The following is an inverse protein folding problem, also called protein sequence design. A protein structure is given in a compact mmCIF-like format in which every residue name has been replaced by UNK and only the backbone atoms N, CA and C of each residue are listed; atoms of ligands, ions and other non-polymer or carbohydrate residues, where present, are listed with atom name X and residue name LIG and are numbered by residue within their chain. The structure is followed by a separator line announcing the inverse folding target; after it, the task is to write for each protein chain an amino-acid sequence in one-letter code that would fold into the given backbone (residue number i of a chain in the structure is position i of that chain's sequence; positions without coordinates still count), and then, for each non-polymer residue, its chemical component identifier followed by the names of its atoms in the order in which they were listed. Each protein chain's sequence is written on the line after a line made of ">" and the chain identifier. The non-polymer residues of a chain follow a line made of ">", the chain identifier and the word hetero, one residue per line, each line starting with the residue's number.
data_IF_951437863599
#
_entry.id   IF_951437863599
#
_cell.length_a   1.000
_cell.length_b   1.000
_cell.length_c   1.000
_cell.angle_alpha   90.00
_cell.angle_beta   90.00
_cell.angle_gamma   90.00
#
_symmetry.space_group_name_H-M   'P 1'
#
loop_
_entity.id
_entity.type
_entity.pdbx_description
1 polymer ?
#
# COMPACT_ATOMS: atom_id res chain seq x y z
N UNK A 1 -34.94 -14.75 -14.62
CA UNK A 1 -34.53 -15.76 -13.50
C UNK A 1 -35.43 -15.57 -12.54
N UNK A 2 -36.34 -15.98 -11.95
CA UNK A 2 -37.32 -15.76 -10.56
C UNK A 2 -36.48 -15.97 -9.27
N UNK A 3 -36.35 -14.74 -8.48
CA UNK A 3 -35.71 -14.94 -7.41
C UNK A 3 -36.25 -15.54 -6.09
N UNK A 4 -35.61 -16.74 -5.55
CA UNK A 4 -36.23 -17.16 -5.11
C UNK A 4 -34.97 -17.18 -3.40
N UNK A 5 -35.66 -16.53 -2.68
CA UNK A 5 -35.02 -15.92 -1.16
C UNK A 5 -35.85 -17.17 -0.28
N UNK A 6 -34.65 -17.81 0.83
CA UNK A 6 -34.82 -18.86 1.40
C UNK A 6 -34.87 -18.28 2.66
N UNK A 7 -35.69 -18.73 3.81
CA UNK A 7 -35.93 -18.17 5.11
C UNK A 7 -35.92 -19.34 6.19
N UNK A 8 -34.87 -19.11 6.58
CA UNK A 8 -34.85 -20.57 7.60
C UNK A 8 -35.72 -19.39 9.56
N UNK A 9 -36.66 -20.39 9.60
CA UNK A 9 -37.31 -20.03 10.85
C UNK A 9 -36.09 -20.68 11.92
N UNK A 10 -36.58 -19.53 12.97
CA UNK A 10 -35.94 -20.11 14.26
C UNK A 10 -36.75 -21.34 14.91
N UNK A 11 -37.30 -22.31 14.59
CA UNK A 11 -37.64 -23.43 14.66
C UNK A 11 -37.20 -24.56 13.86
N UNK A 12 -36.23 -25.59 14.12
CA UNK A 12 -35.97 -26.75 13.25
C UNK A 12 -36.06 -27.55 11.99
N UNK A 13 -37.77 -27.60 12.17
CA UNK A 13 -38.53 -28.14 11.44
C UNK A 13 -39.81 -27.39 10.76
N UNK A 14 -39.72 -25.95 10.43
CA UNK A 14 -40.40 -25.60 9.17
C UNK A 14 -40.04 -24.78 7.60
N UNK A 15 -39.60 -25.76 6.92
CA UNK A 15 -39.73 -24.80 5.71
C UNK A 15 -40.42 -24.67 5.09
N UNK A 16 -40.84 -23.32 4.71
CA UNK A 16 -41.78 -22.49 4.22
C UNK A 16 -41.46 -21.62 2.54
N UNK A 17 -41.70 -22.62 2.10
CA UNK A 17 -41.49 -22.18 0.47
C UNK A 17 -42.56 -20.33 0.22
N UNK A 18 -42.16 -19.85 0.26
CA UNK A 18 -43.39 -18.62 -0.14
C UNK A 18 -42.81 -18.03 -1.56
N UNK A 19 -43.91 -18.13 -2.16
CA UNK A 19 -43.28 -17.26 -3.88
C UNK A 19 -43.77 -15.62 -3.55
N UNK A 20 -42.92 -15.09 -3.72
CA UNK A 20 -43.35 -13.93 -3.66
C UNK A 20 -44.35 -13.38 -4.93
N UNK A 21 -44.96 -12.22 -4.73
CA UNK A 21 -46.29 -11.55 -5.61
C UNK A 21 -45.08 -10.96 -6.49
N UNK A 22 -45.45 -11.51 -7.96
CA UNK A 22 -44.80 -10.87 -9.34
C UNK A 22 -45.23 -9.24 -9.33
N UNK A 23 -43.37 -8.71 -9.49
CA UNK A 23 -43.59 -7.31 -9.46
C UNK A 23 -44.49 -6.75 -10.56
N UNK A 24 -45.52 -6.28 -10.19
CA UNK A 24 -46.29 -4.89 -10.62
C UNK A 24 -45.61 -4.55 -11.85
N UNK A 25 -46.00 -4.69 -13.35
CA UNK A 25 -45.32 -3.91 -13.93
C UNK A 25 -44.98 -2.70 -14.02
N UNK A 26 -43.58 -1.84 -14.20
CA UNK A 26 -43.49 -0.44 -13.60
C UNK A 26 -43.50 -0.04 -14.96
N UNK A 27 -44.19 1.22 -15.44
CA UNK A 27 -43.90 1.61 -16.09
C UNK A 27 -42.66 2.49 -16.76
N UNK A 28 -42.19 2.24 -15.67
CA UNK A 28 -40.30 3.45 -16.09
C UNK A 28 -39.63 1.91 -16.89
N UNK A 29 -39.76 0.50 -16.42
CA UNK A 29 -38.86 -0.53 -16.90
C UNK A 29 -39.10 -0.62 -18.53
N UNK A 30 -40.67 -0.24 -18.84
CA UNK A 30 -40.94 -0.31 -20.09
C UNK A 30 -40.11 0.86 -21.70
N UNK A 31 -40.35 2.44 -20.52
CA UNK A 31 -39.70 3.32 -20.80
C UNK A 31 -38.04 2.77 -21.27
N UNK A 32 -37.27 2.42 -20.24
CA UNK A 32 -35.69 2.05 -20.23
C UNK A 32 -35.54 1.29 -21.49
N UNK A 33 -36.36 -0.07 -22.03
CA UNK A 33 -36.05 -1.58 -22.34
C UNK A 33 -36.34 -0.29 -24.39
N UNK A 34 -37.42 0.68 -24.13
CA UNK A 34 -37.43 1.37 -25.46
C UNK A 34 -36.15 2.36 -25.76
N UNK A 35 -35.63 2.88 -24.96
CA UNK A 35 -34.08 3.74 -25.16
C UNK A 35 -33.44 2.63 -25.87
N UNK A 36 -32.81 2.01 -25.16
CA UNK A 36 -32.16 0.69 -25.19
C UNK A 36 -32.15 0.10 -26.88
N UNK A 37 -33.41 0.08 -27.26
CA UNK A 37 -33.68 -0.69 -28.57
C UNK A 37 -33.31 0.60 -29.48
N UNK A 38 -34.13 1.80 -29.56
CA UNK A 38 -33.87 3.15 -29.93
C UNK A 38 -32.15 3.18 -30.73
N UNK A 39 -31.84 3.17 -29.05
CA UNK A 39 -30.01 3.30 -29.06
C UNK A 39 -29.25 2.60 -29.79
N UNK A 40 -29.77 1.11 -29.26
CA UNK A 40 -28.80 0.11 -30.60
C UNK A 40 -29.36 0.27 -32.18
N UNK A 41 -30.78 0.23 -32.66
CA UNK A 41 -30.45 0.81 -33.82
C UNK A 41 -30.21 1.80 -34.44
N UNK A 42 -30.03 3.04 -33.72
CA UNK A 42 -29.48 3.88 -33.90
C UNK A 42 -27.62 3.64 -34.44
N UNK A 43 -26.82 2.72 -33.81
CA UNK A 43 -25.55 2.49 -33.87
C UNK A 43 -25.57 1.42 -34.83
N UNK A 44 -26.66 0.80 -34.95
CA UNK A 44 -26.74 -0.15 -36.68
C UNK A 44 -26.43 0.59 -37.55
N UNK A 45 -27.40 1.84 -37.29
CA UNK A 45 -27.23 2.47 -38.97
C UNK A 45 -25.88 3.36 -39.08
N UNK A 46 -25.29 3.94 -38.02
CA UNK A 46 -23.70 4.69 -38.15
C UNK A 46 -23.07 3.74 -38.20
N UNK A 47 -22.94 2.29 -38.11
CA UNK A 47 -21.97 1.05 -38.66
C UNK A 47 -22.09 1.27 -40.19
N UNK A 48 -23.33 1.09 -40.65
CA UNK A 48 -23.07 0.66 -41.97
C UNK A 48 -23.01 1.76 -42.95
N UNK A 49 -22.33 3.55 -42.79
CA UNK A 49 -22.58 4.33 -43.02
C UNK A 49 -20.50 4.38 -43.33
N UNK A 50 -20.24 3.76 -42.72
CA UNK A 50 -18.65 3.55 -42.91
C UNK A 50 -18.57 2.86 -43.89
N UNK A 51 -17.80 3.97 -45.13
CA UNK A 51 -17.30 3.11 -46.83
C UNK A 51 -16.11 2.43 -46.31
N UNK A 52 -16.76 1.45 -47.47
CA UNK A 52 -15.52 -0.10 -47.02
C UNK A 52 -14.37 0.85 -47.63
N UNK A 53 -13.15 0.41 -46.29
CA UNK A 53 -11.93 0.95 -46.58
C UNK A 53 -11.49 0.43 -47.93
N UNK A 54 -11.22 1.45 -48.65
CA UNK A 54 -9.87 1.01 -49.55
C UNK A 54 -9.29 -0.15 -49.90
N UNK A 55 -8.99 -0.90 -50.97
CA UNK A 55 -8.28 -2.27 -50.77
C UNK A 55 -6.98 -2.11 -50.24
N UNK A 56 -6.89 -3.10 -49.23
CA UNK A 56 -5.55 -2.93 -48.26
C UNK A 56 -4.26 -3.27 -49.39
N UNK A 57 -3.71 -2.48 -49.42
CA UNK A 57 -2.56 -2.23 -50.68
C UNK A 57 -1.61 -4.08 -49.49
N UNK A 58 -1.27 -4.77 -50.84
CA UNK A 58 -0.66 -5.66 -50.91
C UNK A 58 1.12 -6.07 -49.67
N UNK A 59 0.56 -6.40 -49.01
CA UNK A 59 1.70 -6.69 -47.78
C UNK A 59 2.88 -7.21 -48.47
N UNK A 60 4.24 -5.67 -48.59
CA UNK A 60 5.12 -6.54 -49.02
C UNK A 60 5.80 -7.31 -48.33
N UNK A 61 6.22 -8.14 -48.95
CA UNK A 61 6.83 -9.33 -48.47
C UNK A 61 7.83 -8.83 -47.00
N UNK A 62 7.04 -9.92 -45.76
CA UNK A 62 7.96 -9.56 -44.52
C UNK A 62 9.36 -9.68 -44.66
N UNK A 63 10.37 -8.93 -44.13
CA UNK A 63 11.86 -9.58 -43.85
C UNK A 63 11.38 -10.36 -43.06
N UNK A 64 12.07 -11.19 -43.58
CA UNK A 64 12.63 -12.95 -42.71
C UNK A 64 13.08 -12.35 -41.41
N UNK A 65 12.15 -13.20 -40.40
CA UNK A 65 12.53 -12.69 -39.11
C UNK A 65 14.17 -12.83 -38.68
N UNK A 66 14.77 -11.41 -38.44
CA UNK A 66 15.93 -11.74 -37.71
C UNK A 66 16.27 -12.62 -36.64
N UNK A 67 16.59 -13.71 -36.10
CA UNK A 67 17.13 -14.58 -35.82
C UNK A 67 16.92 -13.47 -34.19
N UNK A 68 16.29 -13.97 -33.13
CA UNK A 68 16.32 -13.24 -32.16
C UNK A 68 17.44 -13.69 -31.58
N UNK A 69 17.95 -12.76 -30.72
CA UNK A 69 19.49 -13.07 -29.86
C UNK A 69 19.21 -14.11 -29.18
N UNK A 70 19.46 -15.28 -28.97
CA UNK A 70 19.46 -16.25 -27.73
C UNK A 70 20.17 -15.07 -26.50
N UNK A 71 18.97 -14.96 -25.43
CA UNK A 71 19.36 -14.54 -23.72
C UNK A 71 20.56 -15.34 -23.53
N UNK A 72 21.50 -14.75 -23.18
CA UNK A 72 23.05 -15.45 -22.72
C UNK A 72 21.94 -16.07 -21.22
N UNK A 73 22.72 -17.56 -21.08
CA UNK A 73 22.29 -18.06 -20.02
C UNK A 73 23.15 -17.25 -18.87
N UNK A 74 22.44 -17.55 -17.92
CA UNK A 74 22.83 -17.38 -16.49
C UNK A 74 23.90 -18.34 -15.41
N UNK A 75 25.05 -17.58 -15.43
CA UNK A 75 26.07 -18.19 -15.26
C UNK A 75 25.93 -19.41 -13.76
N UNK A 76 26.23 -20.41 -14.30
CA UNK A 76 26.00 -21.64 -13.25
C UNK A 76 25.80 -21.28 -11.84
N UNK A 77 27.21 -20.93 -11.64
CA UNK A 77 27.28 -20.16 -10.13
C UNK A 77 26.50 -18.97 -9.68
N UNK A 78 25.90 -18.18 -10.20
CA UNK A 78 25.03 -16.82 -9.65
C UNK A 78 23.73 -17.73 -10.08
N UNK A 79 23.71 -18.27 -10.47
CA UNK A 79 21.99 -19.31 -10.75
C UNK A 79 21.99 -20.15 -9.19
N UNK A 80 23.63 -20.79 -9.24
CA UNK A 80 23.41 -21.58 -7.51
C UNK A 80 23.13 -20.64 -5.92
N UNK A 81 23.77 -19.45 -6.47
CA UNK A 81 23.01 -18.36 -5.32
C UNK A 81 22.13 -18.11 -5.20
N UNK A 82 21.67 -17.56 -6.35
CA UNK A 82 19.59 -16.75 -6.62
C UNK A 82 19.06 -18.37 -6.39
N UNK A 83 19.40 -19.33 -6.37
CA UNK A 83 18.55 -20.59 -5.75
C UNK A 83 18.77 -20.55 -4.51
N UNK A 84 19.55 -21.00 -4.35
CA UNK A 84 20.03 -21.12 -2.47
C UNK A 84 19.76 -19.75 -1.65
N UNK A 85 19.37 -18.35 -2.39
CA UNK A 85 18.72 -17.45 -1.30
C UNK A 85 17.00 -17.79 -1.41
N UNK A 86 17.06 -18.05 -2.49
CA UNK A 86 15.41 -18.02 -2.50
C UNK A 86 14.69 -19.32 -1.49
N UNK A 87 15.18 -20.35 -1.84
CA UNK A 87 15.27 -21.47 -0.87
C UNK A 87 15.10 -21.11 0.62
N UNK A 88 16.47 -20.33 0.94
CA UNK A 88 16.72 -19.73 2.56
C UNK A 88 16.02 -18.74 2.44
N UNK A 89 15.16 -17.49 1.88
CA UNK A 89 13.90 -16.65 2.04
C UNK A 89 12.59 -17.53 2.36
N UNK A 90 12.56 -18.83 1.48
CA UNK A 90 11.23 -19.44 1.62
C UNK A 90 10.56 -20.47 3.00
N UNK A 91 12.25 -20.95 3.41
CA UNK A 91 12.06 -21.24 4.69
C UNK A 91 12.59 -20.34 6.32
N UNK A 92 12.65 -19.51 5.88
CA UNK A 92 13.17 -18.23 7.34
C UNK A 92 14.69 -18.66 7.34
N UNK A 93 16.04 -19.23 6.79
CA UNK A 93 17.27 -19.94 7.38
C UNK A 93 18.03 -18.78 7.46
N UNK A 94 17.54 -18.05 8.34
CA UNK A 94 18.07 -16.75 8.42
C UNK A 94 19.88 -17.15 8.13
N UNK A 95 20.54 -18.06 8.99
CA UNK A 95 22.18 -18.30 8.91
C UNK A 95 22.33 -18.24 7.06
N UNK A 96 21.63 -18.91 6.37
CA UNK A 96 22.42 -19.36 5.81
C UNK A 96 21.74 -17.86 4.63
N UNK A 97 21.20 -16.50 4.73
CA UNK A 97 20.61 -15.61 3.94
C UNK A 97 22.16 -14.81 4.74
N UNK A 98 22.42 -14.50 5.82
CA UNK A 98 23.55 -14.07 6.64
C UNK A 98 24.51 -14.51 5.44
N UNK A 99 25.24 -15.85 5.50
CA UNK A 99 26.17 -16.56 5.01
C UNK A 99 26.09 -16.26 3.44
N UNK A 100 25.20 -15.47 2.59
CA UNK A 100 24.89 -15.35 1.37
C UNK A 100 25.30 -13.69 1.09
N UNK A 101 25.33 -13.01 2.26
CA UNK A 101 24.83 -11.80 2.33
C UNK A 101 26.49 -11.17 2.25
N UNK A 102 26.99 -10.05 1.20
CA UNK A 102 28.63 -9.89 1.65
C UNK A 102 28.96 -9.06 2.93
N UNK A 103 29.60 -8.55 3.75
CA UNK A 103 30.06 -7.97 4.86
C UNK A 103 28.97 -6.67 5.22
N UNK A 104 28.36 -7.52 6.12
CA UNK A 104 27.40 -6.30 7.19
C UNK A 104 27.38 -5.78 8.29
N UNK A 105 27.24 -4.90 8.74
CA UNK A 105 27.44 -4.28 9.85
C UNK A 105 26.74 -5.43 10.69
N UNK A 106 26.59 -5.21 12.38
CA UNK A 106 26.05 -6.27 13.56
C UNK A 106 24.76 -5.93 13.72
N UNK A 107 24.19 -4.74 13.63
CA UNK A 107 23.01 -3.98 13.72
C UNK A 107 22.24 -4.48 12.25
N UNK A 108 22.51 -4.83 11.25
CA UNK A 108 22.42 -5.31 9.98
C UNK A 108 21.94 -6.74 10.35
N UNK A 109 22.40 -7.48 10.56
CA UNK A 109 22.41 -8.78 10.90
C UNK A 109 21.36 -9.05 12.22
N UNK A 110 21.50 -8.66 12.96
CA UNK A 110 20.79 -8.80 14.19
C UNK A 110 19.13 -8.18 13.77
N UNK A 111 18.97 -7.14 13.06
CA UNK A 111 17.94 -6.89 12.68
C UNK A 111 17.27 -8.20 11.82
N UNK A 112 18.08 -8.59 10.77
CA UNK A 112 17.49 -9.77 9.78
C UNK A 112 17.39 -11.04 10.93
N UNK A 113 17.66 -11.10 12.07
CA UNK A 113 17.86 -12.32 12.80
C UNK A 113 16.43 -12.27 13.31
N UNK A 114 16.30 -10.75 13.81
CA UNK A 114 14.69 -10.76 14.78
C UNK A 114 13.62 -10.18 13.33
N UNK A 115 13.51 -10.19 12.19
CA UNK A 115 12.36 -9.74 11.20
C UNK A 115 12.60 -10.52 10.17
N UNK A 116 13.49 -11.85 9.75
CA UNK A 116 13.33 -12.13 8.96
C UNK A 116 12.40 -13.88 9.08
N UNK A 117 10.93 -13.60 8.65
CA UNK A 117 9.81 -14.20 8.37
C UNK A 117 10.46 -15.50 7.11
N UNK A 118 10.00 -16.46 7.42
CA UNK A 118 9.65 -17.30 5.96
C UNK A 118 8.56 -16.75 5.22
N UNK A 119 8.91 -16.76 3.94
CA UNK A 119 8.25 -16.55 2.98
C UNK A 119 7.20 -17.36 2.28
N UNK A 120 7.69 -18.70 2.54
CA UNK A 120 6.90 -19.81 2.27
C UNK A 120 6.90 -20.76 1.32
N UNK A 121 6.50 -21.46 0.63
CA UNK A 121 6.44 -22.47 -0.42
C UNK A 121 5.25 -22.32 -1.58
N UNK A 122 5.15 -21.94 -2.98
CA UNK A 122 4.02 -22.60 -3.43
C UNK A 122 3.39 -23.99 -2.97
N UNK A 123 2.03 -23.60 -2.75
CA UNK A 123 1.25 -25.84 -2.73
C UNK A 123 0.57 -26.20 -3.74
N UNK A 124 1.33 -25.58 -5.29
CA UNK A 124 0.65 -26.12 -6.11
C UNK A 124 2.12 -26.07 -7.18
N UNK A 125 1.80 -26.55 -8.61
CA UNK A 125 3.14 -26.60 -9.37
C UNK A 125 3.74 -25.52 -9.13
N UNK A 126 3.65 -24.16 -9.00
CA UNK A 126 4.18 -22.61 -9.54
C UNK A 126 5.54 -23.18 -8.75
N UNK A 127 6.13 -22.53 -9.75
CA UNK A 127 7.91 -22.17 -9.03
C UNK A 127 8.09 -21.53 -8.08
N UNK A 128 8.90 -21.82 -7.36
CA UNK A 128 9.71 -20.97 -6.51
C UNK A 128 9.77 -19.36 -6.40
N UNK A 129 10.46 -19.62 -7.43
CA UNK A 129 11.04 -18.16 -8.33
C UNK A 129 11.06 -18.12 -9.77
N UNK A 130 11.13 -17.62 -10.23
CA UNK A 130 11.66 -17.10 -12.13
C UNK A 130 12.87 -16.32 -12.07
N UNK A 131 13.97 -15.90 -12.38
CA UNK A 131 14.72 -15.06 -12.99
C UNK A 131 14.21 -14.00 -14.50
N UNK A 132 13.80 -13.24 -14.25
CA UNK A 132 13.25 -12.50 -14.97
C UNK A 132 13.81 -11.95 -16.18
N UNK A 133 14.98 -11.20 -15.38
CA UNK A 133 15.93 -10.71 -16.10
C UNK A 133 17.36 -10.57 -15.42
N UNK A 134 18.33 -10.42 -15.87
CA UNK A 134 20.03 -10.59 -15.49
C UNK A 134 20.80 -10.15 -16.05
N UNK A 135 21.73 -9.13 -15.89
CA UNK A 135 22.95 -8.85 -16.15
C UNK A 135 24.40 -8.96 -15.84
N UNK A 136 26.18 -9.17 -16.49
CA UNK A 136 26.36 -8.99 -15.74
C UNK A 136 27.24 -8.14 -16.09
N UNK A 137 27.24 -6.79 -15.01
CA UNK A 137 28.32 -5.91 -15.50
C UNK A 137 29.49 -5.54 -15.24
N UNK A 138 30.26 -6.67 -14.48
CA UNK A 138 31.61 -6.95 -14.80
C UNK A 138 31.85 -8.32 -14.25
N UNK A 139 32.97 -8.81 -14.49
CA UNK A 139 33.30 -10.34 -13.96
C UNK A 139 32.89 -10.78 -12.62
N UNK A 140 32.50 -9.51 -12.01
CA UNK A 140 32.25 -9.75 -10.09
C UNK A 140 31.17 -8.59 -9.74
N UNK A 141 30.50 -8.48 -10.70
CA UNK A 141 29.24 -7.34 -10.07
C UNK A 141 28.01 -8.25 -10.92
N UNK A 142 26.90 -8.49 -10.79
CA UNK A 142 25.88 -8.56 -11.71
C UNK A 142 24.47 -8.04 -10.80
N UNK A 143 23.23 -8.22 -11.34
CA UNK A 143 22.03 -8.14 -11.18
C UNK A 143 20.93 -9.01 -11.74
N UNK A 144 20.15 -8.92 -10.89
CA UNK A 144 19.28 -10.59 -11.19
C UNK A 144 18.00 -10.11 -10.90
N UNK A 145 16.72 -9.45 -12.07
CA UNK A 145 15.39 -9.22 -11.44
C UNK A 145 14.80 -10.17 -11.63
N UNK A 146 14.43 -10.76 -10.06
CA UNK A 146 13.56 -11.97 -9.84
C UNK A 146 11.97 -11.82 -9.19
N UNK A 147 11.02 -12.82 -9.68
CA UNK A 147 10.20 -12.85 -9.14
C UNK A 147 9.76 -13.82 -8.10
N UNK A 148 9.75 -14.19 -6.92
CA UNK A 148 9.81 -14.80 -6.14
C UNK A 148 8.49 -15.23 -4.76
N UNK A 149 8.24 -16.16 -5.07
CA UNK A 149 6.86 -16.24 -3.90
C UNK A 149 7.32 -16.14 -2.65
N UNK A 150 6.24 -15.01 -2.26
CA UNK A 150 5.94 -14.86 -0.76
C UNK A 150 4.64 -14.55 -0.70
N UNK A 151 4.15 -14.88 0.49
CA UNK A 151 3.46 -15.05 1.53
C UNK A 151 1.72 -15.59 0.38
N UNK A 152 2.17 -16.58 -0.24
CA UNK A 152 1.04 -17.13 -1.19
C UNK A 152 0.87 -16.31 -2.23
N UNK A 153 1.74 -15.21 -2.95
CA UNK A 153 1.66 -14.18 -4.00
C UNK A 153 3.26 -14.20 -4.69
N UNK A 154 3.22 -13.29 -5.72
CA UNK A 154 4.20 -13.39 -6.96
C UNK A 154 4.48 -11.92 -6.40
N UNK A 155 6.35 -12.10 -5.83
CA UNK A 155 6.63 -10.70 -5.50
C UNK A 155 8.17 -10.60 -6.39
N UNK A 156 8.51 -9.53 -7.27
CA UNK A 156 9.39 -9.36 -8.09
C UNK A 156 10.15 -7.82 -7.32
N UNK A 157 11.36 -8.03 -7.66
CA UNK A 157 12.53 -7.35 -6.94
C UNK A 157 13.84 -7.59 -7.68
N UNK A 158 14.79 -6.56 -7.98
CA UNK A 158 16.04 -6.57 -8.59
C UNK A 158 16.77 -6.77 -6.97
N UNK A 159 17.99 -7.75 -7.21
CA UNK A 159 19.04 -8.24 -6.52
C UNK A 159 19.92 -8.04 -6.79
N UNK A 160 20.89 -7.47 -6.18
CA UNK A 160 22.53 -7.32 -7.06
C UNK A 160 23.49 -8.20 -6.23
N UNK A 161 24.53 -8.41 -6.57
CA UNK A 161 25.23 -9.73 -6.49
C UNK A 161 26.58 -9.39 -6.92
N UNK A 162 27.71 -9.17 -5.95
CA UNK A 162 28.78 -9.49 -5.69
C UNK A 162 30.04 -10.74 -5.95
N UNK A 163 30.87 -10.86 -6.49
CA UNK A 163 31.83 -12.05 -7.11
C UNK A 163 33.08 -12.00 -5.98
N UNK A 164 32.78 -12.97 -4.52
CA UNK A 164 33.74 -12.68 -3.69
C UNK A 164 33.91 -14.05 -3.84
N UNK A 165 35.58 -14.23 -2.70
CA UNK A 165 36.16 -15.82 -2.61
C UNK A 165 35.21 -17.34 -3.28
N UNK A 166 35.00 -16.85 -4.95
CA UNK A 166 34.65 -18.10 -5.64
C UNK A 166 33.46 -17.86 -5.72
N UNK A 167 32.42 -17.43 -4.97
CA UNK A 167 31.32 -17.29 -4.84
C UNK A 167 30.23 -16.13 -5.19
N UNK A 168 29.15 -15.93 -5.66
CA UNK A 168 28.61 -14.97 -5.75
C UNK A 168 27.88 -14.33 -4.25
N UNK A 169 27.57 -13.36 -3.87
CA UNK A 169 26.76 -13.19 -2.85
C UNK A 169 26.31 -12.16 -2.93
N UNK A 170 24.71 -11.63 -2.57
CA UNK A 170 23.77 -10.79 -1.81
C UNK A 170 24.87 -9.51 -1.50
N UNK A 171 24.60 -8.04 -2.99
CA UNK A 171 25.34 -7.24 -2.30
C UNK A 171 24.15 -6.09 -1.86
N UNK A 172 24.41 -4.95 -1.15
CA UNK A 172 23.15 -4.13 -1.37
C UNK A 172 23.36 -3.09 -2.38
N UNK A 173 22.06 -2.25 -2.89
CA UNK A 173 21.96 -1.61 -3.52
C UNK A 173 23.15 -0.91 -4.56
N UNK A 174 23.20 -1.04 -5.61
CA UNK A 174 24.72 -0.74 -6.45
C UNK A 174 23.82 0.66 -7.12
N UNK A 175 23.81 1.62 -7.34
CA UNK A 175 24.20 2.85 -7.56
C UNK A 175 24.42 2.85 -9.32
N UNK A 176 24.97 2.32 -9.57
CA UNK A 176 25.77 2.09 -10.89
C UNK A 176 24.80 1.10 -12.23
N UNK A 177 23.72 0.69 -11.08
CA UNK A 177 22.67 -0.28 -11.69
C UNK A 177 22.14 0.59 -12.82
N UNK A 178 21.65 1.92 -12.26
CA UNK A 178 20.83 3.03 -12.58
C UNK A 178 21.40 3.72 -14.13
N UNK A 179 20.86 3.76 -15.33
CA UNK A 179 21.86 4.50 -16.32
C UNK A 179 21.53 6.03 -15.99
N UNK A 180 21.50 6.34 -14.96
CA UNK A 180 21.49 8.18 -14.83
C UNK A 180 20.22 8.66 -15.00
N UNK A 181 19.46 8.05 -16.20
CA UNK A 181 18.53 8.62 -17.54
C UNK A 181 17.33 8.47 -16.18
N UNK A 182 16.34 9.39 -16.54
CA UNK A 182 15.02 9.62 -15.63
C UNK A 182 14.07 10.15 -17.18
N UNK A 183 12.97 9.77 -16.27
CA UNK A 183 11.79 9.83 -17.02
C UNK A 183 10.72 10.89 -15.80
N UNK A 184 9.68 11.26 -16.47
CA UNK A 184 8.57 12.08 -16.01
C UNK A 184 6.90 11.11 -16.38
N UNK A 185 6.64 11.07 -15.43
CA UNK A 185 4.98 10.69 -15.76
C UNK A 185 3.94 11.76 -14.73
N UNK A 186 3.32 12.42 -15.71
CA UNK A 186 2.02 13.43 -14.97
C UNK A 186 0.85 12.43 -14.79
N UNK A 187 0.22 12.52 -13.77
CA UNK A 187 -1.52 12.34 -13.23
C UNK A 187 -2.08 13.53 -12.71
N UNK A 188 -3.29 13.19 -12.50
CA UNK A 188 -3.91 14.40 -11.91
C UNK A 188 -3.69 15.25 -10.63
N UNK A 189 -2.75 14.20 -9.95
CA UNK A 189 -1.98 14.68 -8.42
C UNK A 189 -0.95 14.48 -8.09
N UNK A 190 -0.10 13.60 -9.13
CA UNK A 190 1.30 13.68 -9.04
C UNK A 190 2.13 13.73 -10.15
N UNK A 191 3.37 14.48 -9.81
CA UNK A 191 4.17 14.83 -10.77
C UNK A 191 5.26 13.72 -10.76
N UNK A 192 5.51 12.59 -11.73
CA UNK A 192 6.48 11.46 -10.82
C UNK A 192 7.99 11.56 -11.82
N UNK A 193 8.92 11.65 -10.66
CA UNK A 193 10.19 11.43 -11.09
C UNK A 193 10.64 9.96 -11.23
N UNK A 194 11.33 9.28 -12.18
CA UNK A 194 11.49 8.15 -12.01
C UNK A 194 12.51 7.95 -13.05
N UNK A 195 13.53 6.89 -12.45
CA UNK A 195 14.95 6.18 -13.23
C UNK A 195 13.98 5.49 -14.78
N UNK A 196 14.89 5.39 -15.80
CA UNK A 196 14.09 4.88 -17.04
C UNK A 196 13.79 2.99 -16.58
N UNK A 197 15.10 2.46 -15.53
CA UNK A 197 14.33 1.15 -15.46
C UNK A 197 13.19 0.80 -14.62
N UNK A 198 12.82 1.78 -13.90
CA UNK A 198 11.24 1.54 -13.31
C UNK A 198 10.08 1.58 -14.08
N UNK A 199 10.19 1.86 -15.59
CA UNK A 199 9.72 2.44 -16.56
C UNK A 199 8.28 1.12 -16.44
N UNK A 200 8.53 -0.06 -16.38
CA UNK A 200 7.24 -0.95 -16.87
C UNK A 200 6.21 -0.94 -15.06
N UNK A 201 6.74 -0.03 -13.96
CA UNK A 201 6.43 -0.26 -13.34
C UNK A 201 5.19 0.65 -12.70
N UNK A 202 5.88 2.15 -13.50
CA UNK A 202 5.50 3.57 -12.84
C UNK A 202 4.28 3.17 -12.84
N UNK A 203 3.88 3.28 -14.48
CA UNK A 203 2.01 3.39 -14.54
C UNK A 203 1.03 3.09 -13.65
N UNK A 204 1.47 1.49 -13.27
CA UNK A 204 0.39 1.06 -12.31
C UNK A 204 0.42 1.32 -11.20
N UNK A 205 1.72 1.79 -10.36
CA UNK A 205 1.79 2.10 -9.46
C UNK A 205 1.08 3.50 -8.80
N UNK A 206 0.97 4.10 -10.24
CA UNK A 206 0.43 5.68 -10.38
C UNK A 206 -0.72 5.58 -10.31
N UNK A 207 -1.53 4.90 -11.08
CA UNK A 207 -2.75 4.31 -11.48
C UNK A 207 -3.66 4.38 -9.74
N UNK A 208 -3.18 3.11 -9.08
CA UNK A 208 -3.17 3.13 -7.77
C UNK A 208 -3.64 4.07 -6.88
N UNK A 209 -1.86 4.42 -6.91
CA UNK A 209 -2.16 5.92 -5.67
C UNK A 209 -3.17 6.94 -6.20
N UNK A 210 -3.85 7.05 -6.99
CA UNK A 210 -4.88 8.17 -7.71
C UNK A 210 -5.94 7.52 -7.16
N UNK A 211 -6.33 6.28 -7.12
CA UNK A 211 -7.79 5.97 -6.48
C UNK A 211 -7.33 5.78 -5.24
N UNK A 212 -6.28 5.41 -4.61
CA UNK A 212 -5.93 5.54 -2.84
C UNK A 212 -6.20 7.19 -2.52
N UNK A 213 -5.48 7.91 -3.27
CA UNK A 213 -5.91 9.89 -2.94
C UNK A 213 -6.97 10.04 -2.75
N UNK A 214 -7.42 9.29 -3.99
CA UNK A 214 -9.00 9.76 -3.36
C UNK A 214 -10.03 9.30 -2.45
N UNK A 215 -9.89 8.30 -1.91
CA UNK A 215 -10.61 7.58 -0.81
C UNK A 215 -9.81 8.40 0.19
N UNK A 216 -8.42 8.67 0.46
CA UNK A 216 -7.50 9.22 1.69
C UNK A 216 -8.35 10.53 1.97
N UNK A 217 -8.44 11.61 0.58
CA UNK A 217 -9.35 12.67 0.92
C UNK A 217 -10.58 12.75 0.98
N UNK A 218 -11.44 11.83 0.78
CA UNK A 218 -12.71 11.36 1.44
C UNK A 218 -12.84 11.25 2.79
N UNK A 219 -11.94 10.63 3.63
CA UNK A 219 -11.74 9.99 4.82
C UNK A 219 -11.38 11.21 5.38
N UNK A 220 -10.19 11.93 4.74
CA UNK A 220 -9.34 12.99 5.61
C UNK A 220 -9.90 14.12 5.77
N UNK A 221 -11.50 14.63 4.17
CA UNK A 221 -12.09 16.11 4.28
C UNK A 221 -11.28 16.86 3.39
N UNK A 222 -10.23 16.48 2.80
CA UNK A 222 -9.50 17.78 1.82
C UNK A 222 -10.13 18.54 1.27
N UNK A 223 -9.69 19.95 1.17
CA UNK A 223 -10.27 21.19 0.31
C UNK A 223 -10.20 20.51 -1.20
N UNK A 224 -11.07 21.36 -2.23
CA UNK A 224 -10.96 21.16 -3.35
C UNK A 224 -9.86 21.51 -4.56
N UNK A 225 -9.44 21.79 -3.36
CA UNK A 225 -7.80 22.47 -4.45
C UNK A 225 -7.01 21.24 -4.80
N UNK A 226 -6.79 20.82 -6.20
CA UNK A 226 -5.50 19.78 -5.92
C UNK A 226 -4.33 20.32 -6.27
N UNK A 227 -3.69 20.38 -4.99
CA UNK A 227 -2.08 20.19 -4.55
C UNK A 227 -1.55 19.13 -5.46
N UNK A 228 -0.49 19.66 -6.77
CA UNK A 228 0.25 18.13 -7.35
C UNK A 228 1.06 18.07 -6.77
N UNK A 229 1.54 16.54 -5.85
CA UNK A 229 2.49 16.59 -5.50
C UNK A 229 3.76 16.36 -5.90
N UNK A 230 4.73 16.41 -5.75
CA UNK A 230 6.03 15.32 -6.59
C UNK A 230 6.69 14.30 -5.94
N UNK A 231 6.50 13.64 -6.89
CA UNK A 231 6.73 12.42 -6.18
C UNK A 231 8.44 11.64 -6.72
N UNK A 232 9.37 10.95 -6.47
CA UNK A 232 10.69 11.12 -6.75
C UNK A 232 11.20 9.73 -6.16
N UNK A 233 10.97 8.85 -7.10
CA UNK A 233 11.51 7.62 -6.83
C UNK A 233 13.44 7.45 -7.01
N UNK A 234 13.70 7.57 -6.05
CA UNK A 234 15.48 7.49 -5.92
C UNK A 234 16.23 6.33 -6.45
N UNK A 235 17.39 6.17 -6.87
CA UNK A 235 17.73 4.93 -6.77
C UNK A 235 18.44 5.03 -5.17
N UNK A 236 18.20 4.43 -3.96
CA UNK A 236 18.64 4.61 -2.38
C UNK A 236 17.66 4.05 -1.52
N UNK A 237 18.08 3.37 -0.41
CA UNK A 237 17.58 2.94 0.34
C UNK A 237 18.10 3.73 1.69
N UNK A 238 17.73 5.17 1.45
CA UNK A 238 17.93 6.25 2.35
C UNK A 238 16.63 6.29 3.03
N UNK A 239 16.19 5.65 4.64
CA UNK A 239 15.46 4.90 5.62
C UNK A 239 15.28 6.45 5.99
N UNK A 240 15.47 7.50 6.17
CA UNK A 240 15.39 8.89 6.28
C UNK A 240 14.03 8.84 5.32
N UNK A 241 13.12 10.20 6.92
CA UNK A 241 11.83 10.53 6.09
C UNK A 241 11.27 11.07 4.96
N UNK A 242 10.87 10.44 4.20
CA UNK A 242 10.36 10.14 2.67
C UNK A 242 10.30 11.89 2.33
N UNK A 243 9.63 12.76 3.07
CA UNK A 243 9.37 14.04 2.76
C UNK A 243 10.41 15.22 2.72
N UNK A 244 10.51 16.23 1.64
CA UNK A 244 11.42 17.01 1.61
C UNK A 244 11.55 18.19 2.54
N UNK A 245 12.45 19.22 2.63
CA UNK A 245 12.03 19.81 3.93
C UNK A 245 11.08 20.66 3.87
N UNK A 246 10.75 21.46 2.47
CA UNK A 246 10.00 22.79 1.81
C UNK A 246 8.42 21.50 1.83
N UNK A 247 8.39 20.40 2.24
CA UNK A 247 7.02 19.70 2.14
C UNK A 247 6.52 19.00 0.89
N UNK A 248 7.56 19.11 0.07
CA UNK A 248 6.74 19.64 -2.25
C UNK A 248 6.99 18.08 -2.67
N UNK A 249 8.45 17.64 -2.17
CA UNK A 249 8.94 16.58 -3.13
C UNK A 249 8.59 15.04 -1.76
N UNK A 250 8.05 14.04 -2.09
CA UNK A 250 8.14 12.99 -1.42
C UNK A 250 9.11 11.91 -2.18
N UNK A 251 9.77 11.43 -1.35
CA UNK A 251 11.13 10.59 -2.12
C UNK A 251 11.24 9.27 -1.51
N UNK A 252 10.92 8.58 -2.86
CA UNK A 252 11.12 6.53 -2.23
C UNK A 252 12.49 6.11 -2.60
N UNK A 253 12.23 5.04 -2.54
CA UNK A 253 13.35 4.13 -3.34
C UNK A 253 12.32 3.39 -4.26
N UNK A 254 12.98 3.24 -5.84
CA UNK A 254 12.81 2.29 -6.53
C UNK A 254 12.03 1.17 -6.68
N UNK A 255 11.15 0.89 -7.47
CA UNK A 255 10.26 -0.14 -7.06
C UNK A 255 10.98 -1.05 -7.19
N UNK A 256 12.16 -1.49 -8.54
CA UNK A 256 12.42 -2.65 -8.50
C UNK A 256 13.50 -3.26 -7.66
N UNK A 257 14.05 -1.86 -6.65
CA UNK A 257 14.37 -2.21 -5.00
C UNK A 257 14.09 -2.57 -4.53
N UNK A 258 12.89 -2.07 -3.64
CA UNK A 258 11.63 -1.99 -2.95
C UNK A 258 11.23 -3.63 -3.24
N UNK A 259 11.26 -4.24 -4.58
CA UNK A 259 9.66 -5.05 -5.05
C UNK A 259 8.69 -4.78 -4.79
N UNK A 260 7.93 -5.33 -5.62
CA UNK A 260 6.13 -5.65 -5.76
C UNK A 260 5.53 -6.74 -5.85
N UNK A 261 4.53 -6.71 -5.27
CA UNK A 261 3.59 -7.69 -5.20
C UNK A 261 2.81 -7.61 -6.94
N UNK A 262 3.39 -8.90 -7.81
CA UNK A 262 2.46 -8.42 -9.38
C UNK A 262 0.74 -8.27 -9.25
N UNK A 263 0.59 -8.80 -8.60
CA UNK A 263 -1.03 -8.96 -8.20
C UNK A 263 -1.66 -8.19 -8.29
N UNK A 264 -2.68 -7.56 -8.37
CA UNK A 264 -3.43 -6.65 -8.18
C UNK A 264 -4.62 -6.43 -6.52
N UNK A 265 -3.72 -7.29 -5.94
CA UNK A 265 -4.72 -8.23 -4.87
C UNK A 265 -4.06 -6.99 -3.61
N UNK A 266 -5.21 -6.80 -3.08
CA UNK A 266 -5.11 -5.64 -1.70
C UNK A 266 -3.64 -5.25 -1.29
N UNK A 267 -3.28 -4.39 -0.62
CA UNK A 267 -2.56 -3.92 0.31
C UNK A 267 -2.57 -4.79 1.19
N UNK A 268 -1.28 -5.79 1.62
CA UNK A 268 -1.40 -6.30 2.70
C UNK A 268 -0.76 -6.08 3.75
N UNK A 269 -0.82 -6.30 4.92
CA UNK A 269 0.21 -5.94 6.08
C UNK A 269 0.83 -7.17 6.66
N UNK A 270 1.41 -7.87 5.67
CA UNK A 270 2.91 -8.91 6.23
C UNK A 270 3.91 -8.37 5.21
N UNK A 271 3.97 -7.03 4.55
CA UNK A 271 4.93 -6.55 4.14
C UNK A 271 4.61 -5.00 3.67
N UNK A 272 5.41 -4.19 4.35
CA UNK A 272 5.55 -3.07 3.77
C UNK A 272 6.33 -3.05 2.23
N UNK A 273 4.88 -3.05 1.55
CA UNK A 273 5.29 -3.46 -0.04
C UNK A 273 4.96 -1.16 -0.22
N UNK A 274 5.69 -1.26 -1.45
CA UNK A 274 6.05 0.27 -2.17
C UNK A 274 4.78 0.40 -1.57
N UNK A 275 3.34 0.53 -2.29
CA UNK A 275 1.98 1.05 -2.54
C UNK A 275 1.91 1.48 -0.95
N UNK A 276 1.87 0.15 -0.18
CA UNK A 276 1.39 0.88 1.45
C UNK A 276 2.39 1.73 2.10
N UNK A 277 3.62 1.88 1.79
CA UNK A 277 4.36 3.15 2.59
C UNK A 277 4.30 4.67 1.36
N UNK A 278 4.30 4.22 -0.17
CA UNK A 278 3.35 5.44 -0.92
C UNK A 278 1.63 5.32 -0.48
N UNK A 279 1.10 4.91 -0.02
CA UNK A 279 0.13 5.47 0.71
C UNK A 279 -0.06 6.08 1.75
N UNK A 280 0.74 5.54 3.08
CA UNK A 280 0.90 6.20 4.51
C UNK A 280 1.98 7.15 3.99
N UNK A 281 2.63 7.52 3.05
CA UNK A 281 3.08 9.14 3.37
C UNK A 281 2.35 9.95 2.48
N UNK A 282 1.40 9.02 1.40
CA UNK A 282 0.86 10.25 0.93
C UNK A 282 -0.41 10.55 1.78
N UNK A 283 -0.88 9.80 3.11
CA UNK A 283 -1.56 10.14 4.01
C UNK A 283 -1.23 11.50 4.92
N UNK A 284 0.47 11.18 5.10
CA UNK A 284 0.64 11.86 6.08
C UNK A 284 0.64 13.32 5.25
N UNK A 285 1.16 13.31 3.97
CA UNK A 285 1.39 14.52 3.24
C UNK A 285 0.06 15.25 3.30
N UNK A 286 -0.90 14.77 2.69
CA UNK A 286 -2.69 15.14 3.29
C UNK A 286 -2.48 15.59 4.56
N UNK A 287 -2.58 15.23 5.50
CA UNK A 287 -2.58 15.41 6.80
C UNK A 287 -1.41 16.83 7.14
N UNK A 288 -0.68 16.67 6.63
CA UNK A 288 0.24 17.97 6.79
C UNK A 288 -0.18 19.38 5.93
N UNK A 289 -1.01 19.35 4.59
CA UNK A 289 -1.46 20.02 3.91
C UNK A 289 -2.61 20.67 4.66
N UNK A 290 -3.17 19.70 5.32
CA UNK A 290 -4.39 20.66 6.31
C UNK A 290 -4.06 21.01 7.38
N UNK A 291 -2.92 21.02 7.97
CA UNK A 291 -2.25 21.18 9.46
C UNK A 291 -0.89 22.17 9.20
N UNK A 292 -1.23 23.01 8.30
CA UNK A 292 0.73 23.85 8.02
C UNK A 292 0.99 24.66 8.70
N UNK A 293 0.19 25.00 10.02
CA UNK A 293 1.17 25.57 11.03
C UNK A 293 1.48 24.71 12.15
N UNK A 294 0.47 23.31 12.29
CA UNK A 294 1.45 22.13 13.06
C UNK A 294 2.22 21.58 12.75
N UNK A 295 2.48 21.45 11.64
CA UNK A 295 3.52 20.60 10.50
C UNK A 295 4.87 21.18 11.14
N UNK A 296 5.36 22.13 11.05
CA UNK A 296 6.55 23.31 11.18
C UNK A 296 7.05 22.81 12.45
N UNK A 297 6.10 23.08 14.22
CA UNK A 297 6.79 22.70 15.26
C UNK A 297 6.71 21.65 15.95
N UNK A 298 5.69 20.27 15.26
CA UNK A 298 5.31 18.97 15.55
C UNK A 298 4.86 17.85 14.82
N UNK A 299 6.30 17.80 13.68
CA UNK A 299 6.00 16.92 12.47
C UNK A 299 6.23 15.70 13.27
N UNK A 300 6.17 15.30 14.27
CA UNK A 300 6.19 14.23 15.06
C UNK A 300 5.37 13.81 15.81
N UNK A 301 3.94 14.31 15.22
CA UNK A 301 2.69 14.44 16.25
C UNK A 301 2.49 12.96 16.76
N UNK A 302 2.35 12.09 17.38
CA UNK A 302 1.78 11.27 17.24
C UNK A 302 0.32 10.85 17.15
N UNK A 303 -0.78 11.74 17.20
CA UNK A 303 -1.75 12.18 16.72
C UNK A 303 -1.85 11.91 15.43
N UNK A 304 -0.83 13.29 14.69
CA UNK A 304 -1.02 12.92 13.07
C UNK A 304 -0.66 11.63 12.18
N UNK A 305 0.08 11.11 12.80
CA UNK A 305 0.56 9.91 13.08
C UNK A 305 -0.24 8.60 12.80
N UNK A 306 -1.20 9.21 14.15
CA UNK A 306 -2.38 8.23 13.81
C UNK A 306 -2.98 8.13 13.57
N UNK A 307 -3.90 9.16 13.04
CA UNK A 307 -4.95 9.66 11.69
C UNK A 307 -4.22 9.23 10.15
N UNK A 308 -3.36 9.43 10.03
CA UNK A 308 -2.78 9.17 8.87
C UNK A 308 -2.68 7.41 8.20
N UNK A 309 -1.94 6.55 9.88
CA UNK A 309 -2.60 5.41 9.58
C UNK A 309 -3.58 5.00 9.48
N UNK A 310 -4.55 5.48 10.24
CA UNK A 310 -5.72 5.19 10.18
C UNK A 310 -6.41 5.56 8.93
N UNK A 311 -6.30 5.80 8.40
CA UNK A 311 -6.72 6.42 6.93
C UNK A 311 -6.51 5.78 5.68
N UNK A 312 -4.79 5.47 6.21
CA UNK A 312 -4.13 4.44 5.02
C UNK A 312 -4.63 3.07 5.61
N UNK A 313 -5.28 2.53 6.77
CA UNK A 313 -5.39 1.28 6.65
C UNK A 313 -7.38 1.71 5.98
N UNK A 314 -7.79 2.45 6.16
CA UNK A 314 -9.44 2.11 5.79
C UNK A 314 -9.21 2.52 4.02
N UNK A 315 -8.11 3.38 3.30
CA UNK A 315 -8.03 3.26 1.78
C UNK A 315 -7.59 2.07 1.31
N UNK A 316 -6.97 1.26 1.99
CA UNK A 316 -6.31 -0.06 1.79
C UNK A 316 -6.96 -0.96 1.86
N UNK A 317 -8.10 -1.20 2.64
CA UNK A 317 -9.03 -1.97 2.74
C UNK A 317 -8.45 -3.50 3.99
N UNK A 318 -7.52 -2.65 4.67
CA UNK A 318 -6.92 -3.85 5.42
C UNK A 318 -7.40 -4.09 6.88
N UNK A 319 -7.56 -5.29 6.81
CA UNK A 319 -8.25 -5.59 8.59
C UNK A 319 -7.21 -5.10 9.56
N UNK A 320 -7.33 -4.48 10.21
CA UNK A 320 -6.43 -3.78 11.07
C UNK A 320 -7.32 -4.61 12.54
N UNK A 321 -6.33 -5.66 13.56
CA UNK A 321 -7.00 -5.57 14.24
C UNK A 321 -6.20 -5.14 15.60
N UNK A 322 -6.84 -3.84 15.92
CA UNK A 322 -6.54 -2.40 16.81
C UNK A 322 -6.61 -3.30 18.57
N UNK A 323 -7.51 -4.50 18.74
CA UNK A 323 -7.71 -5.12 19.94
C UNK A 323 -6.53 -5.74 20.70
N UNK A 324 -5.78 -5.79 19.87
CA UNK A 324 -4.49 -6.76 20.42
C UNK A 324 -3.54 -5.92 20.54
N UNK A 325 -3.30 -4.36 19.90
CA UNK A 325 -2.49 -2.96 20.40
C UNK A 325 -2.89 -2.93 21.61
N UNK A 326 -4.16 -2.14 21.68
CA UNK A 326 -4.59 -1.39 22.64
C UNK A 326 -4.73 -2.28 24.15
N UNK A 327 -4.57 -3.61 23.88
CA UNK A 327 -4.63 -4.20 25.19
C UNK A 327 -3.09 -4.56 25.91
N UNK A 328 -2.37 -4.19 25.21
CA UNK A 328 -0.70 -4.93 25.44
C UNK A 328 -0.28 -3.59 26.54
N UNK A 329 -0.92 -2.39 25.88
CA UNK A 329 -0.27 -1.46 26.54
C UNK A 329 -0.61 -0.11 27.02
N UNK A 330 -2.13 0.13 27.06
CA UNK A 330 -3.20 0.55 27.98
C UNK A 330 -3.18 0.14 29.37
N UNK A 331 -3.04 -1.21 30.00
CA UNK A 331 -3.00 -1.84 30.91
C UNK A 331 -2.04 -1.78 31.74
N UNK A 332 -0.71 -1.74 30.54
CA UNK A 332 0.72 -1.31 31.75
C UNK A 332 1.84 -0.05 32.13
N UNK A 333 0.88 0.57 31.40
CA UNK A 333 1.02 2.68 31.33
C UNK A 333 -0.16 3.24 31.13
N UNK A 334 -0.82 3.79 31.99
CA UNK A 334 -1.79 4.86 32.03
C UNK A 334 -1.42 5.79 31.57
N UNK A 335 -0.99 6.73 30.49
CA UNK A 335 -1.01 8.20 29.93
C UNK A 335 -2.16 8.67 29.95
N UNK A 336 -1.97 10.08 30.40
CA UNK A 336 -3.09 11.07 30.27
C UNK A 336 -3.56 11.39 28.70
N UNK A 337 -4.39 11.31 28.71
CA UNK A 337 -4.80 11.60 26.95
C UNK A 337 -3.97 13.25 26.47
N UNK A 338 -3.90 14.00 27.57
CA UNK A 338 -3.26 15.33 27.48
C UNK A 338 -1.67 15.08 26.74
N UNK A 339 -1.35 13.68 27.67
CA UNK A 339 0.32 13.69 26.84
C UNK A 339 0.25 13.42 25.51
N UNK A 340 -0.38 13.54 24.78
CA UNK A 340 -0.78 13.13 23.53
C UNK A 340 -0.46 14.93 22.94
N UNK A 341 -0.60 15.42 23.32
CA UNK A 341 -0.35 17.18 23.11
C UNK A 341 1.25 17.72 23.42
N UNK A 342 1.50 16.73 24.87
CA UNK A 342 2.96 17.48 24.98
C UNK A 342 3.57 16.03 25.87
N UNK A 343 3.88 15.08 25.06
CA UNK A 343 4.20 13.89 25.46
C UNK A 343 5.46 14.12 26.11
N UNK A 344 5.49 13.33 27.60
CA UNK A 344 6.86 13.71 28.36
C UNK A 344 7.95 13.07 27.21
N UNK A 345 9.05 13.50 27.99
CA UNK A 345 10.63 13.08 27.73
C UNK A 345 11.03 11.54 27.69
N UNK A 346 11.00 10.81 26.56
CA UNK A 346 11.46 9.54 26.02
C UNK A 346 10.33 8.38 26.12
N UNK A 347 9.37 8.92 25.88
CA UNK A 347 8.14 7.98 25.95
C UNK A 347 7.14 7.62 24.60
N UNK A 348 7.96 8.12 23.49
CA UNK A 348 7.68 8.16 21.94
C UNK A 348 6.52 6.46 21.66
N UNK A 349 7.09 5.51 21.70
CA UNK A 349 6.25 4.34 21.30
C UNK A 349 4.88 3.96 21.96
N UNK A 350 5.09 4.31 23.78
CA UNK A 350 3.62 4.20 24.41
C UNK A 350 2.61 5.89 23.74
N UNK A 351 3.18 6.74 23.42
CA UNK A 351 2.47 8.01 22.74
C UNK A 351 1.77 7.40 21.43
N UNK A 352 2.59 7.08 20.72
CA UNK A 352 1.77 6.36 19.53
C UNK A 352 1.08 5.72 19.36
N UNK A 353 1.23 4.83 20.22
CA UNK A 353 -0.07 3.59 20.83
C UNK A 353 -0.85 4.22 21.45
N UNK A 354 -1.22 5.02 22.40
CA UNK A 354 -2.02 5.84 22.48
C UNK A 354 -2.74 6.90 21.69
N UNK A 355 -2.17 7.22 20.65
CA UNK A 355 -2.58 8.18 19.65
C UNK A 355 -3.42 7.83 18.73
N UNK A 356 -3.26 6.18 18.95
CA UNK A 356 -3.59 5.29 17.97
C UNK A 356 -4.72 4.82 18.36
N UNK A 357 -5.09 4.43 19.48
CA UNK A 357 -6.09 3.93 20.46
C UNK A 357 -6.83 4.83 20.28
N UNK A 358 -6.99 5.82 20.63
CA UNK A 358 -7.54 7.35 20.46
C UNK A 358 -7.92 7.62 19.42
N UNK A 359 -7.55 7.56 18.01
CA UNK A 359 -8.23 7.67 16.55
C UNK A 359 -8.97 6.53 16.84
N UNK A 360 -8.86 5.70 17.09
CA UNK A 360 -9.91 3.96 16.75
C UNK A 360 -11.16 4.53 17.72
N UNK A 361 -10.63 4.77 19.03
CA UNK A 361 -12.27 5.56 20.02
C UNK A 361 -12.83 6.42 18.98
N UNK A 362 -12.31 7.31 18.91
CA UNK A 362 -13.26 8.29 18.01
C UNK A 362 -13.51 8.08 16.94
N UNK A 363 -13.16 6.99 15.97
CA UNK A 363 -14.16 6.41 14.88
C UNK A 363 -15.55 5.02 15.36
N UNK A 364 -14.82 4.96 16.42
CA UNK A 364 -15.85 4.09 17.12
C UNK A 364 -17.37 4.78 17.54
N UNK A 365 -17.28 5.80 18.43
CA UNK A 365 -18.03 6.35 19.32
C UNK A 365 -18.37 7.26 18.55
N UNK A 366 -17.57 7.83 17.22
CA UNK A 366 -18.40 8.87 16.67
C UNK A 366 -18.25 9.09 15.53
N UNK A 367 -17.85 8.18 14.59
CA UNK A 367 -17.82 7.96 13.27
C UNK A 367 -16.51 8.31 12.81
N UNK A 368 -15.94 7.82 11.27
CA UNK A 368 -15.14 8.12 10.39
C UNK A 368 -14.73 9.36 10.46
N UNK A 369 -16.22 10.54 10.01
CA UNK A 369 -15.80 12.21 10.08
C UNK A 369 -15.06 13.11 10.90
N UNK A 370 -15.78 12.54 12.18
CA UNK A 370 -15.05 12.85 13.44
C UNK A 370 -13.98 12.83 13.49
N UNK A 371 -12.70 12.09 13.14
CA UNK A 371 -11.52 11.41 12.95
C UNK A 371 -10.97 13.06 11.94
N UNK A 372 -11.59 13.36 11.00
CA UNK A 372 -11.61 14.12 9.73
C UNK A 372 -11.45 15.77 10.61
N UNK A 373 -12.39 15.73 11.56
CA UNK A 373 -12.72 16.89 12.19
C UNK A 373 -11.53 17.34 12.89
N UNK A 374 -11.20 16.11 13.64
CA UNK A 374 -9.64 16.12 14.58
C UNK A 374 -8.78 16.79 13.75
N UNK A 375 -8.51 16.72 12.56
CA UNK A 375 -7.65 17.01 11.56
C UNK A 375 -7.66 18.83 11.32
N UNK A 376 -8.99 19.27 10.86
CA UNK A 376 -9.07 20.37 10.56
C UNK A 376 -8.98 20.88 11.89
N UNK A 377 -9.23 20.70 13.28
CA UNK A 377 -9.31 21.32 14.13
C UNK A 377 -7.65 21.57 14.70
N UNK A 378 -6.55 20.59 14.47
CA UNK A 378 -5.60 20.28 15.07
C UNK A 378 -4.79 21.88 14.81
N UNK A 379 -4.22 22.77 13.92
CA UNK A 379 -3.90 23.90 13.80
C UNK A 379 -4.61 24.91 14.44
N UNK A 380 -5.74 24.50 15.13
CA UNK A 380 -6.27 26.04 15.99
C UNK A 380 -6.74 25.36 17.49
N UNK A 381 -6.07 24.39 17.78
CA UNK A 381 -6.03 23.87 19.05
C UNK A 381 -5.32 24.36 19.92
N UNK A 382 -5.07 24.56 21.33
CA UNK A 382 -4.05 25.23 22.21
C UNK A 382 -4.11 23.52 23.02
N UNK A 383 -4.86 22.97 23.41
CA UNK A 383 -4.29 21.52 24.31
C UNK A 383 -4.93 19.96 23.49
N UNK A 384 -4.85 18.98 23.94
CA UNK A 384 -5.62 18.20 23.38
C UNK A 384 -7.05 18.21 24.41
N UNK A 385 -7.54 18.62 25.14
CA UNK A 385 -8.57 19.19 25.45
C UNK A 385 -9.83 20.00 24.89
N UNK A 386 -8.77 21.28 24.59
CA UNK A 386 -9.56 22.15 23.25
C UNK A 386 -9.83 21.30 21.92
N UNK A 387 -8.71 20.78 21.45
CA UNK A 387 -8.78 19.94 20.12
C UNK A 387 -10.42 18.74 20.38
N UNK A 388 -10.48 18.55 21.57
CA UNK A 388 -11.60 16.83 21.45
C UNK A 388 -12.90 17.97 21.64
N UNK A 389 -12.76 19.06 22.13
CA UNK A 389 -14.42 20.35 22.51
C UNK A 389 -14.37 21.23 21.10
N UNK A 390 -13.40 21.82 20.40
CA UNK A 390 -13.70 22.19 18.91
C UNK A 390 -14.19 21.57 17.49
N UNK A 391 -13.54 19.95 17.78
CA UNK A 391 -13.72 18.71 16.79
C UNK A 391 -15.18 18.60 17.19
N UNK A 392 -15.39 17.40 17.99
CA UNK A 392 -16.36 16.91 18.70
C UNK A 392 -17.40 17.71 18.84
N UNK A 393 -17.35 18.77 19.27
CA UNK A 393 -18.75 19.64 20.08
C UNK A 393 -19.31 18.99 21.51
N UNK A 394 -18.23 17.90 22.25
CA UNK A 394 -18.38 17.20 23.35
C UNK A 394 -17.68 17.87 24.60
N UNK A 395 -17.63 18.40 25.89
CA UNK A 395 -17.03 18.88 26.78
C UNK A 395 -15.99 17.85 27.16
N UNK A 396 -14.50 18.02 27.27
CA UNK A 396 -13.64 17.22 27.47
C UNK A 396 -13.32 15.94 28.63
N UNK A 397 -14.38 16.79 29.76
CA UNK A 397 -14.27 15.84 30.52
C UNK A 397 -15.89 14.29 30.49
N UNK A 398 -16.60 14.57 29.82
CA UNK A 398 -17.32 13.43 29.02
C UNK A 398 -16.93 12.55 27.98
N UNK A 399 -16.11 13.40 27.04
CA UNK A 399 -15.08 12.79 26.23
C UNK A 399 -13.83 11.41 27.36
N UNK A 400 -13.36 11.56 27.88
CA UNK A 400 -12.72 10.85 29.34
C UNK A 400 -13.39 9.96 29.75
N UNK A 401 -14.56 10.37 30.22
CA UNK A 401 -15.26 9.52 30.89
C UNK A 401 -15.57 7.66 30.14
N UNK A 402 -15.88 8.50 28.66
CA UNK A 402 -16.16 7.51 27.56
C UNK A 402 -15.07 6.82 27.23
N UNK A 403 -14.08 7.38 27.21
CA UNK A 403 -12.68 7.22 26.74
C UNK A 403 -12.23 5.92 27.87
N UNK A 404 -12.66 6.35 29.25
CA UNK A 404 -12.09 5.56 30.75
C UNK A 404 -13.02 3.90 30.37
N UNK A 405 -14.34 4.24 30.15
CA UNK A 405 -15.37 3.03 30.00
C UNK A 405 -14.45 1.96 28.80
N UNK A 406 -14.30 2.65 27.48
CA UNK A 406 -14.33 1.76 26.27
C UNK A 406 -12.99 1.10 26.59
N UNK A 407 -12.27 1.55 27.06
CA UNK A 407 -10.55 1.20 27.69
C UNK A 407 -10.93 0.04 28.78
N UNK A 408 -11.38 0.20 29.54
CA UNK A 408 -12.27 -1.34 30.78
C UNK A 408 -13.11 -2.45 29.91
N UNK A 409 -13.80 -2.00 28.95
CA UNK A 409 -14.64 -2.96 28.20
C UNK A 409 -13.46 -3.44 27.65
N UNK A 410 -12.50 -3.47 26.44
CA UNK A 410 -11.87 -4.06 25.87
C UNK A 410 -10.71 -4.49 26.67
N UNK A 411 -10.54 -4.15 27.78
CA UNK A 411 -9.41 -5.13 29.31
C UNK A 411 -10.79 -6.49 29.40
N UNK A 412 -11.83 -6.49 29.64
CA UNK A 412 -12.69 -7.37 29.75
C UNK A 412 -13.07 -8.76 28.70
N UNK A 413 -12.93 -8.05 27.70
CA UNK A 413 -13.19 -9.57 26.72
C UNK A 413 -12.17 -9.52 25.97
N UNK A 414 -10.98 -9.54 27.07
CA UNK A 414 -9.89 -10.52 26.50
C UNK A 414 -9.59 -11.39 27.14
N UNK A 415 -10.48 -11.79 27.88
CA UNK A 415 -9.91 -13.12 29.07
C UNK A 415 -11.17 -13.68 28.74
#
# INVERSE_FOLDING_TARGET
>A
MPDIHWHIGEDKDQETITHAPSPRRSRRRWIAIMIVVVLGAGLGALYRSIPESAPRPTPLPSPSPQPTPTRPAVPAKLYASIDREAQALADGDVETIIALRGPQDAQSIEWLRRNLKAWGHPTDERALYEIIDFNLRSPTKAWADVRQFRNGRSFRETRFYQWENERWLRADFDPFFWSDQRETLDSPHFHVIYAVEDRDFIQPVVDQLEQVRGRLCADLGCAAVPSTTTLSLKSGVNSGWPVSDDGREIRFASPRVMGLYEDDAPLSEEGLNLIFLMTWTTAQHIAFEETPSYADDRANSPLLWAISNWATMRAAELPYDWSAQVKTELQTQPLALEALWNPPPGVNDAIFRLAYAVVHFIEQEYGAPAVAEILKHMASAQSFSDLIEKSLGVPFAEFDQKWQAWVNQKSEDSH
#
